data_IF_445241404352
#
_entry.id   IF_445241404352
#
_cell.length_a   1.000
_cell.length_b   1.000
_cell.length_c   1.000
_cell.angle_alpha   90.00
_cell.angle_beta   90.00
_cell.angle_gamma   90.00
#
_symmetry.space_group_name_H-M   'P 1'
#
loop_
_entity.id
_entity.type
_entity.pdbx_description
1 polymer ?
#
# COMPACT_ATOMS: atom_id res chain seq x y z
N UNK A 1 8.78 -2.43 -2.74
CA UNK A 1 7.71 -3.31 -2.74
C UNK A 1 8.10 -3.97 -1.43
N UNK A 2 6.79 -4.71 -0.87
CA UNK A 2 7.52 -5.74 0.27
C UNK A 2 6.51 -6.64 0.38
N UNK A 3 6.80 -7.91 1.43
CA UNK A 3 6.60 -9.36 1.07
C UNK A 3 5.20 -9.32 0.67
N UNK A 4 4.11 -8.83 2.23
CA UNK A 4 2.94 -8.52 2.82
C UNK A 4 2.41 -6.77 2.53
N UNK A 5 1.72 -6.64 2.15
CA UNK A 5 0.85 -5.37 2.01
C UNK A 5 -0.11 -4.92 3.07
N UNK A 6 -0.40 -5.66 3.15
CA UNK A 6 -1.58 -5.58 4.66
C UNK A 6 -1.31 -5.57 5.78
N UNK A 7 0.17 -6.19 6.04
CA UNK A 7 0.89 -6.09 7.44
C UNK A 7 1.41 -4.70 7.68
N UNK A 8 1.68 -3.87 6.39
CA UNK A 8 2.27 -2.23 6.40
C UNK A 8 0.95 -1.48 6.54
N UNK A 9 -0.03 -2.14 5.98
CA UNK A 9 -1.32 -1.22 5.71
C UNK A 9 -2.03 -0.95 6.84
N UNK A 10 -2.03 -2.04 7.84
CA UNK A 10 -2.66 -2.30 9.61
C UNK A 10 -1.10 -1.91 10.57
N UNK A 11 -0.76 -1.62 10.62
CA UNK A 11 0.87 -0.54 10.74
C UNK A 11 0.66 0.59 10.86
N UNK A 12 0.06 1.37 9.51
CA UNK A 12 0.08 2.44 9.09
C UNK A 12 -1.51 2.93 9.83
N UNK A 13 -2.40 2.37 10.32
CA UNK A 13 -3.71 2.24 10.64
C UNK A 13 -3.35 2.49 12.27
N UNK A 14 -2.74 2.13 12.72
CA UNK A 14 -2.15 1.71 13.89
C UNK A 14 -1.48 2.80 14.57
N UNK A 15 -0.57 3.36 13.84
CA UNK A 15 0.60 4.77 14.01
C UNK A 15 -0.56 6.08 13.54
N UNK A 16 -1.45 6.21 12.76
CA UNK A 16 -2.29 7.09 12.44
C UNK A 16 -1.71 7.82 11.73
N UNK A 17 -0.80 7.28 10.79
CA UNK A 17 -0.18 8.20 9.81
C UNK A 17 -1.37 8.86 8.59
N UNK A 18 -1.20 9.49 7.69
CA UNK A 18 -1.94 10.25 6.78
C UNK A 18 -2.29 9.58 5.65
N UNK A 19 -3.04 8.84 5.40
CA UNK A 19 -3.48 7.53 3.93
C UNK A 19 -3.51 8.91 2.96
N UNK A 20 -2.58 9.06 2.04
CA UNK A 20 -3.00 9.90 0.34
C UNK A 20 -3.67 8.85 -0.48
N UNK A 21 -3.33 7.71 -0.55
CA UNK A 21 -4.51 7.05 -1.74
C UNK A 21 -4.52 5.40 -0.58
N UNK A 22 -5.53 5.14 -0.34
CA UNK A 22 -6.26 4.05 0.01
C UNK A 22 -5.55 2.62 -0.53
N UNK A 23 -5.79 1.42 0.47
CA UNK A 23 -5.34 0.25 0.16
C UNK A 23 -6.14 -0.78 -0.73
N UNK A 24 -6.06 -0.70 -1.68
CA UNK A 24 -6.74 -1.21 -2.63
C UNK A 24 -6.03 -2.37 -3.87
N UNK A 25 -6.68 -3.16 -4.60
CA UNK A 25 -6.30 -4.17 -5.68
C UNK A 25 -6.25 -3.26 -6.68
N UNK A 26 -5.18 -3.45 -7.67
CA UNK A 26 -5.06 -2.31 -8.80
C UNK A 26 -5.50 -3.33 -9.95
N UNK A 27 -5.80 -2.46 -10.84
CA UNK A 27 -6.10 -3.13 -12.57
C UNK A 27 -4.46 -3.66 -13.18
N UNK A 28 -3.21 -2.90 -12.58
CA UNK A 28 -2.26 -3.35 -13.37
C UNK A 28 -1.33 -4.55 -12.42
N UNK A 29 -2.10 -5.40 -11.13
CA UNK A 29 -2.36 -6.77 -10.77
C UNK A 29 -0.94 -6.45 -9.73
N UNK A 30 -1.02 -4.80 -8.93
CA UNK A 30 -0.89 -4.60 -7.51
C UNK A 30 -1.46 -4.45 -6.44
N UNK A 31 -1.75 -4.61 -5.22
CA UNK A 31 -2.20 -4.15 -4.07
C UNK A 31 -1.05 -3.66 -3.83
N UNK A 32 -1.53 -1.93 -3.48
CA UNK A 32 -1.15 -0.93 -2.92
C UNK A 32 -1.71 0.31 -2.43
N UNK A 33 -1.17 1.17 -1.22
CA UNK A 33 -1.44 2.04 -0.58
C UNK A 33 -0.30 3.07 -0.24
N UNK A 34 -0.78 4.83 -0.34
CA UNK A 34 0.02 5.56 -0.18
C UNK A 34 0.22 6.19 1.07
N UNK A 35 0.95 6.36 2.03
CA UNK A 35 1.11 7.31 2.83
C UNK A 35 1.94 8.67 2.81
N UNK A 36 1.50 10.08 3.56
CA UNK A 36 2.24 10.71 3.65
C UNK A 36 3.36 10.61 5.05
N UNK A 37 4.60 11.28 4.34
CA UNK A 37 5.50 11.65 5.29
C UNK A 37 5.92 13.03 4.96
N UNK A 38 7.16 13.35 5.66
CA UNK A 38 7.36 14.50 6.30
C UNK A 38 8.29 15.21 4.79
N UNK A 39 7.82 16.65 4.45
CA UNK A 39 8.60 17.35 3.75
C UNK A 39 7.97 16.68 2.05
N UNK A 40 6.76 16.82 2.35
CA UNK A 40 5.68 16.28 1.12
C UNK A 40 6.00 14.73 0.11
N UNK A 41 6.91 13.71 1.35
CA UNK A 41 7.19 12.61 0.71
C UNK A 41 6.21 12.12 1.05
N UNK A 42 5.87 11.23 -0.10
CA UNK A 42 5.33 10.02 -0.30
C UNK A 42 5.54 8.72 -0.31
N UNK A 43 5.03 7.60 0.55
CA UNK A 43 5.85 6.67 0.65
C UNK A 43 5.04 5.12 0.01
N UNK A 44 5.33 4.93 -0.90
CA UNK A 44 4.39 3.98 -1.47
C UNK A 44 4.65 2.33 -1.06
N UNK A 45 3.16 1.69 -0.26
CA UNK A 45 3.73 0.24 -0.43
C UNK A 45 3.12 -0.65 -1.31
N UNK A 46 3.63 -1.76 -1.88
CA UNK A 46 2.96 -2.47 -2.68
C UNK A 46 3.76 -3.83 -2.90
N UNK A 47 2.73 -4.73 -3.12
CA UNK A 47 3.41 -6.12 -3.16
C UNK A 47 2.56 -6.66 -4.49
N UNK A 48 2.64 -7.46 -5.59
CA UNK A 48 2.48 -8.39 -6.47
C UNK A 48 0.98 -9.20 -5.82
N UNK A 49 -0.15 -8.64 -6.92
CA UNK A 49 -1.03 -10.21 -6.75
C UNK A 49 -0.64 -11.20 -7.53
N UNK A 50 -1.50 -11.88 -7.10
CA UNK A 50 -1.18 -13.82 -8.00
C UNK A 50 -2.04 -13.30 -9.42
N UNK A 51 -1.29 -14.02 -10.36
CA UNK A 51 -2.09 -13.60 -11.60
C UNK A 51 -2.94 -14.52 -11.06
N UNK A 52 -4.12 -13.93 -11.99
CA UNK A 52 -5.37 -14.65 -11.96
C UNK A 52 -5.79 -15.31 -13.49
N UNK A 53 -5.90 -16.25 -13.07
CA UNK A 53 -5.73 -17.35 -14.27
C UNK A 53 -7.62 -17.06 -14.79
N UNK A 54 -7.73 -16.82 -16.01
CA UNK A 54 -8.74 -16.53 -16.77
C UNK A 54 -10.00 -17.97 -16.06
#
# INVERSE_FOLDING_TARGET
>A
MVPNVDDYWTLSQKMGVQVIRPIENRYYGLRDFTVAGPDSLGLRFAMRLPVQEP
#
